data_IF_105243930235
#
_entry.id   IF_105243930235
#
_cell.length_a   1.000
_cell.length_b   1.000
_cell.length_c   1.000
_cell.angle_alpha   90.00
_cell.angle_beta   90.00
_cell.angle_gamma   90.00
#
_symmetry.space_group_name_H-M   'P 1'
#
loop_
_entity.id
_entity.type
_entity.pdbx_description
1 polymer ?
#
# COMPACT_ATOMS: atom_id res chain seq x y z
N UNK A 1 28.82 1.67 -13.87
CA UNK A 1 27.34 2.51 -13.90
C UNK A 1 26.76 2.60 -12.12
N UNK A 2 26.23 3.91 -12.07
CA UNK A 2 25.70 3.82 -11.03
C UNK A 2 24.63 3.34 -10.68
N UNK A 3 24.08 2.50 -9.71
CA UNK A 3 22.79 2.10 -9.37
C UNK A 3 22.47 2.59 -8.17
N UNK A 4 21.35 2.89 -7.70
CA UNK A 4 20.26 2.62 -6.41
C UNK A 4 19.28 2.45 -6.35
N UNK A 5 18.36 2.09 -4.62
CA UNK A 5 17.44 1.57 -4.40
C UNK A 5 16.80 2.51 -3.53
N UNK A 6 15.14 2.55 -3.40
CA UNK A 6 15.10 3.70 -2.51
C UNK A 6 13.60 2.97 -1.96
N UNK A 7 13.05 3.42 -1.28
CA UNK A 7 11.90 3.29 -0.01
C UNK A 7 10.88 4.72 0.03
N UNK A 8 9.76 4.68 0.54
CA UNK A 8 8.78 5.63 1.05
C UNK A 8 8.29 5.28 2.15
N UNK A 9 9.04 5.83 3.39
CA UNK A 9 7.63 5.80 4.74
C UNK A 9 6.93 7.27 4.76
N UNK A 10 5.69 6.70 5.55
CA UNK A 10 5.97 7.93 7.13
C UNK A 10 7.06 7.80 8.44
N UNK A 11 7.03 8.56 9.13
CA UNK A 11 8.09 8.53 10.27
C UNK A 11 8.01 8.03 11.08
N UNK A 12 7.18 6.67 10.98
CA UNK A 12 6.37 5.79 11.69
C UNK A 12 6.97 4.50 11.33
N UNK A 13 7.98 4.26 10.17
CA UNK A 13 8.22 3.44 9.53
C UNK A 13 9.64 3.89 9.19
N UNK A 14 10.16 4.35 9.60
CA UNK A 14 11.34 4.72 9.49
C UNK A 14 12.43 3.82 9.82
N UNK A 15 12.33 3.31 11.53
CA UNK A 15 13.25 1.76 11.92
C UNK A 15 12.85 0.83 10.80
N UNK A 16 12.02 0.48 10.22
CA UNK A 16 11.97 -0.73 9.25
C UNK A 16 12.63 -0.04 8.45
N UNK A 17 12.35 0.75 7.42
CA UNK A 17 13.39 1.39 6.53
C UNK A 17 14.72 0.86 6.89
N UNK A 18 15.59 1.49 7.57
CA UNK A 18 16.93 0.93 8.32
C UNK A 18 17.10 -0.24 8.27
N UNK A 19 16.21 -0.79 8.90
CA UNK A 19 16.31 -2.77 8.84
C UNK A 19 16.59 -2.95 7.27
N UNK A 20 15.61 -2.56 6.13
CA UNK A 20 15.69 -2.48 4.70
C UNK A 20 16.80 -2.13 4.50
N UNK A 21 17.18 -1.04 4.86
CA UNK A 21 18.50 -0.55 3.77
C UNK A 21 19.67 -1.40 4.48
N UNK A 22 19.84 -1.78 5.80
CA UNK A 22 21.18 -2.54 6.29
C UNK A 22 20.95 -3.96 5.52
N UNK A 23 19.99 -4.80 5.49
CA UNK A 23 19.68 -5.83 4.69
C UNK A 23 20.27 -5.58 3.19
N UNK A 24 20.06 -4.82 2.43
CA UNK A 24 20.23 -4.41 1.34
C UNK A 24 21.63 -4.25 1.03
N UNK A 25 22.27 -3.03 1.88
CA UNK A 25 23.66 -2.70 2.00
C UNK A 25 24.49 -3.64 1.85
N UNK A 26 24.00 -4.63 2.78
CA UNK A 26 24.82 -6.21 3.30
C UNK A 26 24.82 -6.88 2.20
N UNK A 27 24.13 -6.88 0.96
CA UNK A 27 23.86 -8.00 -0.09
C UNK A 27 24.52 -7.07 -1.67
N UNK A 28 24.80 -5.51 -1.36
CA UNK A 28 24.86 -4.77 -2.40
C UNK A 28 25.48 -3.10 -2.16
N UNK A 29 26.84 -3.88 -1.53
CA UNK A 29 27.48 -2.92 -1.21
C UNK A 29 27.85 -1.19 -1.83
N UNK A 30 28.37 -1.46 -3.08
CA UNK A 30 28.13 -0.60 -4.21
C UNK A 30 27.08 0.16 -4.76
N UNK A 31 25.81 0.12 -4.27
CA UNK A 31 24.25 0.45 -4.75
C UNK A 31 24.17 1.20 -3.44
N UNK A 32 23.83 2.44 -4.02
CA UNK A 32 23.01 3.44 -3.18
C UNK A 32 21.84 3.56 -2.67
N UNK A 33 21.62 3.99 -1.40
CA UNK A 33 19.88 3.72 -0.89
C UNK A 33 19.02 4.62 -0.32
N UNK A 34 18.29 5.54 -0.41
CA UNK A 34 17.47 6.18 -0.04
C UNK A 34 16.13 5.81 0.57
N UNK A 35 16.39 6.80 1.71
CA UNK A 35 14.41 6.65 2.05
C UNK A 35 13.82 7.77 1.73
N UNK A 36 12.76 8.01 0.96
CA UNK A 36 11.80 9.10 1.45
C UNK A 36 10.78 8.97 2.89
N UNK A 37 10.93 10.70 3.08
CA UNK A 37 10.32 9.99 3.96
C UNK A 37 8.84 11.03 3.54
N UNK A 38 7.68 11.28 3.63
CA UNK A 38 6.43 11.75 2.96
C UNK A 38 5.85 12.40 4.26
N UNK A 39 6.10 12.15 5.48
CA UNK A 39 5.34 13.43 6.72
C UNK A 39 6.80 13.94 7.47
N UNK A 40 6.22 15.10 8.03
CA UNK A 40 6.87 15.84 8.87
C UNK A 40 7.38 15.60 10.33
N UNK A 41 8.14 16.43 11.07
CA UNK A 41 8.64 16.24 12.45
C UNK A 41 7.93 17.38 12.94
N UNK A 42 7.26 17.57 14.30
CA UNK A 42 7.09 18.60 14.82
C UNK A 42 8.33 19.40 15.17
N UNK A 43 8.97 18.80 15.98
CA UNK A 43 10.25 19.79 15.98
C UNK A 43 11.40 18.86 15.51
N UNK A 44 11.99 19.60 14.45
CA UNK A 44 13.63 19.49 14.19
C UNK A 44 14.81 19.42 14.68
N UNK A 45 14.51 19.55 16.00
CA UNK A 45 15.30 19.31 16.98
C UNK A 45 15.49 17.62 17.21
N UNK A 46 14.72 16.68 17.00
CA UNK A 46 14.68 15.23 17.04
C UNK A 46 15.06 14.99 15.38
N UNK A 47 15.51 15.77 14.80
CA UNK A 47 15.59 15.49 13.00
C UNK A 47 17.06 15.32 12.90
N UNK A 48 18.05 16.32 14.46
CA UNK A 48 19.10 16.61 13.73
C UNK A 48 20.50 15.29 13.83
N UNK A 49 20.26 14.00 14.16
CA UNK A 49 20.65 13.08 13.95
C UNK A 49 20.13 11.88 13.09
N UNK A 50 19.39 12.79 12.25
CA UNK A 50 18.85 11.56 10.71
C UNK A 50 20.03 11.60 9.84
N UNK A 51 20.21 10.36 9.42
CA UNK A 51 21.04 10.06 8.16
C UNK A 51 20.87 10.47 7.15
N UNK A 52 22.05 11.05 6.29
CA UNK A 52 21.69 11.79 5.15
C UNK A 52 20.74 11.23 4.34
N UNK A 53 20.97 9.92 4.42
CA UNK A 53 19.92 9.20 3.04
C UNK A 53 18.79 9.53 3.09
N UNK A 54 18.29 9.40 4.37
CA UNK A 54 17.08 10.45 4.93
C UNK A 54 16.58 11.67 4.48
N UNK A 55 15.37 11.54 3.31
CA UNK A 55 14.92 12.89 2.67
C UNK A 55 13.81 12.89 2.61
N UNK A 56 13.44 14.35 3.09
CA UNK A 56 12.21 14.48 3.44
C UNK A 56 11.14 14.86 2.08
N UNK A 57 10.65 14.08 1.31
CA UNK A 57 10.19 14.34 -0.01
C UNK A 57 9.23 15.35 -0.15
N UNK A 58 9.24 16.13 0.31
CA UNK A 58 8.24 17.58 0.54
C UNK A 58 9.42 18.72 0.24
N UNK A 59 10.08 18.45 0.12
CA UNK A 59 11.60 19.67 0.24
C UNK A 59 12.21 19.09 -1.07
N UNK A 60 11.89 18.10 -1.52
CA UNK A 60 12.81 17.96 -2.88
C UNK A 60 11.75 17.26 -3.57
N UNK A 61 10.63 16.83 -3.85
CA UNK A 61 9.81 16.34 -4.97
C UNK A 61 9.09 17.86 -5.35
N UNK A 62 9.07 17.57 -6.65
CA UNK A 62 8.27 18.82 -7.55
C UNK A 62 7.04 18.68 -7.94
N UNK A 63 6.26 18.28 -6.64
CA UNK A 63 5.10 19.01 -6.07
C UNK A 63 4.74 19.70 -5.79
N UNK A 64 3.41 20.62 -5.98
CA UNK A 64 3.22 21.92 -5.92
C UNK A 64 2.55 22.02 -4.29
N UNK A 65 2.67 22.97 -3.55
CA UNK A 65 2.12 22.93 -2.20
C UNK A 65 1.01 22.50 -1.96
N UNK A 66 -0.34 23.35 -2.80
CA UNK A 66 -1.57 23.01 -3.00
C UNK A 66 -1.90 20.93 -3.34
N UNK A 67 -1.13 20.84 -4.28
CA UNK A 67 -0.98 19.77 -4.29
C UNK A 67 -0.73 18.38 -3.44
N UNK A 68 0.11 18.80 -2.76
CA UNK A 68 1.18 18.15 -1.64
C UNK A 68 0.24 18.05 -0.28
N UNK A 69 -0.91 19.65 -0.09
CA UNK A 69 -2.10 19.05 1.16
C UNK A 69 -2.71 19.09 0.63
N UNK A 70 -3.42 18.55 -0.72
CA UNK A 70 -4.62 18.26 -1.28
C UNK A 70 -4.82 16.43 -1.27
N UNK A 71 -3.33 16.12 -1.59
CA UNK A 71 -2.88 14.47 -1.25
C UNK A 71 -2.52 14.13 0.03
N UNK A 72 -1.96 14.94 0.96
CA UNK A 72 -2.05 14.37 2.13
C UNK A 72 -3.43 14.62 2.60
N UNK A 73 -3.96 15.13 2.79
CA UNK A 73 -5.15 14.89 3.39
C UNK A 73 -6.72 14.19 2.63
N UNK A 74 -6.46 13.72 1.46
CA UNK A 74 -7.39 13.20 0.44
C UNK A 74 -7.26 11.41 1.09
N UNK A 75 -6.08 11.17 0.93
CA UNK A 75 -5.50 10.00 0.92
C UNK A 75 -4.90 9.48 2.16
N UNK A 76 -5.36 8.65 2.48
CA UNK A 76 -5.42 7.70 3.78
C UNK A 76 -3.53 7.78 3.69
N UNK A 77 -3.01 7.27 4.66
CA UNK A 77 -1.35 7.36 4.92
C UNK A 77 -0.87 5.79 3.67
N UNK A 78 -1.30 4.76 3.74
CA UNK A 78 -1.00 4.03 2.19
C UNK A 78 -1.06 4.86 1.44
N UNK A 79 -2.19 5.30 0.61
CA UNK A 79 -2.90 5.65 -0.27
C UNK A 79 -1.37 6.62 -0.76
N UNK A 80 -1.49 7.56 0.43
CA UNK A 80 -0.36 8.63 0.48
C UNK A 80 1.11 8.47 -0.15
N UNK A 81 1.61 7.33 0.85
CA UNK A 81 2.47 6.74 0.30
C UNK A 81 3.57 6.40 -0.76
N UNK A 82 2.27 5.40 -1.62
CA UNK A 82 2.05 4.84 -2.83
C UNK A 82 1.74 5.81 -3.97
N UNK A 83 1.47 6.82 -3.76
CA UNK A 83 0.76 7.67 -4.74
C UNK A 83 2.21 8.58 -5.16
N UNK A 84 2.83 9.22 -4.43
CA UNK A 84 3.92 9.44 -4.61
C UNK A 84 5.50 8.95 -5.57
N UNK A 85 5.27 7.26 -5.35
CA UNK A 85 5.99 6.50 -5.72
C UNK A 85 7.00 7.07 -7.13
N UNK A 86 5.99 7.30 -7.78
CA UNK A 86 6.64 7.54 -9.40
C UNK A 86 7.27 8.92 -9.58
N UNK A 87 6.73 9.62 -8.71
CA UNK A 87 8.07 11.37 -8.59
C UNK A 87 9.09 10.85 -7.66
N UNK A 88 9.01 9.73 -7.33
CA UNK A 88 10.38 9.69 -6.51
C UNK A 88 11.18 8.93 -7.45
N UNK A 89 11.01 8.41 -8.30
CA UNK A 89 11.63 7.71 -9.68
C UNK A 89 12.01 8.71 -10.13
N UNK A 90 11.17 9.96 -10.75
CA UNK A 90 11.31 11.04 -11.80
C UNK A 90 12.58 11.74 -11.07
N UNK A 91 12.38 12.06 -9.83
CA UNK A 91 13.36 12.94 -8.88
C UNK A 91 15.06 12.12 -9.46
N UNK A 92 15.05 11.33 -8.90
CA UNK A 92 16.31 10.97 -9.17
C UNK A 92 16.68 10.58 -10.35
N UNK A 93 15.71 9.85 -11.44
CA UNK A 93 16.35 10.14 -12.99
C UNK A 93 16.61 11.55 -12.82
N UNK A 94 16.04 12.56 -12.63
CA UNK A 94 16.42 13.77 -13.49
C UNK A 94 17.31 14.57 -12.63
N UNK A 95 17.92 14.05 -11.15
CA UNK A 95 19.10 14.84 -10.51
C UNK A 95 19.78 14.33 -10.17
N UNK A 96 20.32 13.09 -10.69
CA UNK A 96 21.08 12.32 -10.73
C UNK A 96 21.77 11.26 -11.98
N UNK A 97 22.62 10.69 -11.53
CA UNK A 97 22.98 9.38 -12.86
C UNK A 97 23.00 8.86 -12.78
N UNK A 98 21.87 8.05 -11.74
CA UNK A 98 21.78 6.91 -11.57
C UNK A 98 21.09 5.87 -12.86
N UNK A 99 21.66 5.10 -13.17
CA UNK A 99 21.23 4.08 -14.50
C UNK A 99 19.89 3.35 -14.16
N UNK A 100 20.08 2.62 -13.26
CA UNK A 100 18.96 1.42 -12.68
C UNK A 100 18.68 1.71 -10.86
N UNK A 101 17.28 2.35 -11.03
CA UNK A 101 16.46 2.25 -9.81
C UNK A 101 15.59 1.59 -9.37
N UNK A 102 15.77 0.72 -8.21
CA UNK A 102 14.84 -0.10 -7.39
C UNK A 102 13.98 0.53 -6.45
N UNK A 103 12.78 0.48 -6.04
CA UNK A 103 11.70 0.29 -5.19
C UNK A 103 11.36 -0.85 -3.94
N UNK A 104 11.50 -0.14 -3.42
CA UNK A 104 11.23 -1.77 -2.41
C UNK A 104 10.15 -0.85 -1.13
N UNK A 105 9.33 -1.63 -1.04
CA UNK A 105 8.44 -1.52 -0.16
C UNK A 105 9.34 -1.73 1.52
N UNK A 106 9.21 -0.76 2.61
CA UNK A 106 9.77 -0.89 3.94
C UNK A 106 9.73 -1.62 4.63
N UNK A 107 8.74 -2.95 4.45
CA UNK A 107 8.68 -4.47 5.43
C UNK A 107 9.08 -4.92 4.77
N UNK A 108 9.82 -5.04 3.75
CA UNK A 108 10.90 -5.92 2.99
C UNK A 108 12.45 -6.23 3.21
N UNK A 109 12.39 -7.61 3.25
CA UNK A 109 14.04 -8.01 3.84
C UNK A 109 14.83 -8.22 3.17
N UNK A 110 16.13 -8.15 2.28
CA UNK A 110 16.61 -8.31 1.51
C UNK A 110 17.79 -9.45 1.94
N UNK A 111 17.93 -10.80 1.25
CA UNK A 111 18.89 -12.17 1.33
C UNK A 111 19.77 -12.38 0.58
N UNK A 112 19.54 -11.66 -0.31
CA UNK A 112 21.02 -12.21 -1.47
C UNK A 112 21.37 -10.96 -1.87
N UNK A 113 22.37 -10.43 -3.08
CA UNK A 113 22.61 -9.69 -3.92
C UNK A 113 21.39 -9.63 -5.04
N UNK A 114 21.72 -8.49 -5.74
CA UNK A 114 20.27 -7.90 -6.50
C UNK A 114 21.12 -7.96 -8.34
N UNK A 115 22.23 -8.54 -8.36
CA UNK A 115 22.75 -8.22 -9.39
C UNK A 115 22.06 -8.78 -10.50
N UNK A 116 21.26 -10.01 -10.28
CA UNK A 116 20.45 -10.68 -11.16
C UNK A 116 18.99 -9.63 -11.62
N UNK A 117 18.80 -9.06 -10.22
CA UNK A 117 17.62 -7.65 -11.28
C UNK A 117 18.23 -6.41 -11.90
N UNK A 118 19.56 -6.32 -11.28
CA UNK A 118 20.23 -5.62 -12.12
C UNK A 118 21.14 -6.18 -14.06
N UNK A 119 20.81 -7.26 -14.26
CA UNK A 119 21.01 -7.84 -15.05
C UNK A 119 19.89 -8.31 -16.47
N UNK A 120 19.10 -8.04 -15.44
CA UNK A 120 17.34 -7.80 -16.21
C UNK A 120 17.60 -6.72 -16.36
N UNK A 121 17.85 -5.36 -16.09
CA UNK A 121 17.71 -3.83 -16.09
C UNK A 121 18.73 -4.04 -17.30
N UNK A 122 19.75 -4.67 -17.61
CA UNK A 122 20.58 -4.24 -18.72
C UNK A 122 19.52 -4.82 -20.07
N UNK A 123 18.86 -5.31 -20.03
CA UNK A 123 18.10 -5.61 -21.17
C UNK A 123 16.67 -5.13 -21.56
N UNK A 124 16.14 -5.26 -20.24
CA UNK A 124 14.81 -4.62 -20.24
C UNK A 124 14.66 -2.98 -19.33
N UNK A 125 13.77 -1.78 -19.91
CA UNK A 125 13.53 -0.83 -18.71
C UNK A 125 12.55 -1.09 -17.99
N UNK A 126 11.73 -1.75 -17.97
CA UNK A 126 10.61 -1.79 -16.16
C UNK A 126 10.99 -3.55 -16.06
N UNK A 127 11.28 -3.44 -14.97
CA UNK A 127 11.02 -5.00 -14.04
C UNK A 127 10.28 -4.87 -13.23
N UNK A 128 8.95 -6.10 -13.32
CA UNK A 128 7.97 -6.21 -11.88
C UNK A 128 7.50 -7.31 -11.45
N UNK A 129 6.72 -8.02 -10.74
CA UNK A 129 6.42 -9.14 -9.63
C UNK A 129 5.24 -9.71 -10.29
N UNK A 130 4.58 -10.45 -10.52
CA UNK A 130 3.22 -11.00 -10.23
C UNK A 130 2.81 -11.16 -8.47
N UNK A 131 1.81 -10.90 -7.95
CA UNK A 131 1.78 -11.94 -7.07
C UNK A 131 2.26 -13.17 -6.96
N UNK A 132 1.29 -13.54 -8.07
CA UNK A 132 2.19 -15.49 -7.92
C UNK A 132 2.23 -15.93 -9.22
N UNK A 133 3.07 -17.13 -9.71
CA UNK A 133 3.67 -16.59 -11.13
C UNK A 133 3.30 -18.73 -11.51
N UNK A 134 3.06 -19.46 -11.04
CA UNK A 134 2.08 -20.98 -10.93
C UNK A 134 0.78 -21.14 -11.48
N UNK A 135 0.62 -21.26 -12.67
CA UNK A 135 -0.82 -21.76 -12.63
C UNK A 135 -1.25 -23.03 -12.35
N UNK A 136 -2.50 -22.89 -11.70
CA UNK A 136 -3.50 -23.88 -10.50
C UNK A 136 -4.10 -24.46 -11.39
N UNK A 137 -4.74 -25.55 -11.22
CA UNK A 137 -6.52 -26.33 -12.19
C UNK A 137 -7.74 -25.98 -10.73
N UNK A 138 -6.68 -25.69 -9.14
CA UNK A 138 -7.22 -25.68 -8.37
C UNK A 138 -6.57 -24.56 -7.58
N UNK A 139 -6.77 -23.38 -7.35
CA UNK A 139 -6.33 -22.44 -6.57
C UNK A 139 -5.90 -22.94 -5.22
N UNK A 140 -5.07 -23.29 -4.56
CA UNK A 140 -4.28 -23.18 -3.56
C UNK A 140 -4.24 -22.16 -2.31
N UNK A 141 -4.12 -21.00 -3.24
CA UNK A 141 -3.80 -19.62 -2.08
C UNK A 141 -4.68 -19.42 -0.92
N UNK A 142 -3.93 -19.16 0.16
CA UNK A 142 -5.14 -18.25 1.05
C UNK A 142 -5.67 -17.22 0.98
N UNK A 143 -5.04 -16.11 -0.14
CA UNK A 143 -5.68 -15.06 -0.69
C UNK A 143 -6.63 -15.11 -2.09
N UNK A 144 -8.13 -15.60 -1.82
CA UNK A 144 -8.70 -15.53 -3.14
C UNK A 144 -8.31 -14.95 -4.23
N UNK A 145 -8.59 -15.67 -5.42
CA UNK A 145 -7.76 -15.00 -7.04
C UNK A 145 -8.85 -13.70 -6.86
N UNK A 146 -10.02 -13.16 -7.02
CA UNK A 146 -10.53 -12.02 -6.65
C UNK A 146 -10.69 -11.43 -5.82
N UNK A 147 -9.79 -11.42 -4.92
CA UNK A 147 -9.11 -10.40 -3.88
C UNK A 147 -7.80 -10.01 -4.78
N UNK A 148 -7.25 -10.68 -5.00
CA UNK A 148 -6.35 -10.29 -6.18
C UNK A 148 -6.55 -9.78 -7.21
N UNK A 149 -7.20 -10.19 -7.85
CA UNK A 149 -8.16 -9.16 -9.35
C UNK A 149 -8.62 -7.96 -8.82
N UNK A 150 -8.87 -8.02 -7.61
CA UNK A 150 -9.30 -6.31 -7.45
C UNK A 150 -8.03 -5.30 -6.85
N UNK A 151 -6.86 -5.87 -6.26
CA UNK A 151 -5.89 -5.64 -5.58
C UNK A 151 -5.14 -5.14 -7.16
N UNK A 152 -4.90 -5.96 -7.90
CA UNK A 152 -4.08 -5.34 -8.84
C UNK A 152 -3.52 -7.03 -8.98
N UNK A 153 -2.65 -7.45 -10.49
CA UNK A 153 -2.27 -8.67 -10.23
C UNK A 153 -0.72 -8.52 -10.43
N UNK A 154 -0.19 -7.28 -10.75
CA UNK A 154 1.43 -7.35 -9.86
C UNK A 154 1.12 -6.76 -8.32
N UNK A 155 2.20 -6.88 -7.95
CA UNK A 155 2.78 -6.20 -6.11
C UNK A 155 3.72 -4.87 -6.36
N UNK A 156 3.35 -4.33 -5.72
CA UNK A 156 4.22 -3.02 -6.57
C UNK A 156 5.22 -2.89 -4.97
N UNK A 157 5.40 -3.50 -4.61
CA UNK A 157 6.38 -3.33 -3.20
C UNK A 157 7.59 -4.21 -3.42
N UNK A 158 7.46 -4.23 -5.05
CA UNK A 158 8.71 -3.94 -5.80
C UNK A 158 8.67 -3.86 -7.45
N UNK A 159 9.41 -2.55 -7.85
CA UNK A 159 9.43 -2.15 -8.95
C UNK A 159 10.90 -1.67 -9.38
N UNK A 160 11.15 -1.90 -10.58
CA UNK A 160 12.64 -1.32 -11.17
C UNK A 160 12.92 -1.08 -12.26
N UNK A 161 13.18 -0.13 -12.58
CA UNK A 161 13.77 0.48 -13.70
C UNK A 161 14.86 1.02 -14.14
N UNK A 162 15.06 1.16 -15.57
CA UNK A 162 16.33 1.57 -16.41
C UNK A 162 16.10 3.18 -17.00
N UNK A 163 17.04 3.37 -16.59
CA UNK A 163 17.26 5.40 -17.05
C UNK A 163 17.08 4.92 -18.79
N UNK A 164 15.62 5.21 -19.20
CA UNK A 164 15.21 5.36 -20.83
C UNK A 164 14.03 5.98 -21.37
N UNK A 165 13.35 6.56 -22.02
CA UNK A 165 12.67 7.38 -22.55
C UNK A 165 11.32 6.17 -21.99
N UNK A 166 11.31 4.91 -22.32
CA UNK A 166 10.50 3.93 -22.03
C UNK A 166 10.04 4.17 -20.22
N UNK A 167 10.78 4.04 -19.45
CA UNK A 167 10.67 4.30 -18.51
C UNK A 167 9.85 6.05 -17.73
N UNK A 168 10.39 6.19 -18.24
CA UNK A 168 9.84 8.23 -17.99
C UNK A 168 8.50 8.01 -18.67
N UNK A 169 8.13 7.25 -19.72
CA UNK A 169 6.37 7.35 -20.20
C UNK A 169 5.95 6.61 -19.47
N UNK A 170 6.11 5.78 -18.79
CA UNK A 170 5.47 4.61 -17.74
C UNK A 170 5.67 5.87 -16.39
N UNK A 171 6.70 6.61 -15.68
CA UNK A 171 6.76 7.12 -14.78
C UNK A 171 5.17 8.29 -14.84
N UNK A 172 5.78 9.18 -15.98
CA UNK A 172 4.83 10.00 -16.29
C UNK A 172 3.29 10.21 -16.58
N UNK A 173 2.92 8.53 -16.99
CA UNK A 173 1.41 8.36 -17.37
C UNK A 173 1.12 7.79 -15.62
N UNK A 174 1.82 7.16 -14.88
CA UNK A 174 1.89 6.92 -13.55
C UNK A 174 0.98 7.75 -12.72
N UNK A 175 2.07 8.69 -12.40
CA UNK A 175 1.80 10.21 -11.80
C UNK A 175 0.65 10.80 -12.05
N UNK A 176 0.71 10.66 -13.55
CA UNK A 176 -0.60 11.55 -13.30
C UNK A 176 -1.93 11.13 -12.68
N UNK A 177 -2.15 9.68 -13.01
CA UNK A 177 -3.44 8.87 -12.42
C UNK A 177 -3.19 9.09 -10.73
N UNK A 178 -1.78 8.98 -10.36
CA UNK A 178 -1.77 8.61 -9.02
C UNK A 178 -2.06 10.05 -7.67
N UNK A 179 -2.14 11.51 -8.38
CA UNK A 179 -2.43 12.78 -7.88
C UNK A 179 -3.57 12.73 -7.81
N UNK A 180 -4.62 11.76 -8.69
CA UNK A 180 -6.07 11.99 -7.88
C UNK A 180 -6.45 10.43 -8.24
N UNK A 181 -6.31 9.10 -8.53
CA UNK A 181 -6.71 8.13 -8.59
C UNK A 181 -5.64 7.51 -7.28
N UNK A 182 -4.99 7.00 -6.44
CA UNK A 182 -4.31 6.63 -5.74
C UNK A 182 -5.30 5.84 -4.83
N UNK A 183 -6.60 5.71 -4.89
CA UNK A 183 -7.43 4.96 -3.62
C UNK A 183 -7.70 3.48 -3.52
N UNK A 184 -7.71 3.23 -2.42
CA UNK A 184 -8.18 2.02 -1.57
C UNK A 184 -10.07 1.82 -2.07
N UNK A 185 -10.34 1.84 -3.41
CA UNK A 185 -11.95 1.66 -3.36
C UNK A 185 -12.26 0.81 -4.51
N UNK A 186 -12.83 -0.28 -3.98
CA UNK A 186 -13.71 -1.16 -4.95
C UNK A 186 -14.08 -0.72 -5.78
N UNK A 187 -15.61 -0.09 -5.21
CA UNK A 187 -16.51 0.82 -6.57
C UNK A 187 -16.06 1.49 -7.31
N UNK A 188 -15.28 1.79 -7.68
CA UNK A 188 -14.01 2.55 -8.70
C UNK A 188 -13.46 1.63 -9.14
N UNK A 189 -12.99 0.40 -8.68
CA UNK A 189 -11.84 -1.04 -9.22
C UNK A 189 -10.32 -0.30 -8.87
N UNK A 190 -10.25 0.70 -8.00
CA UNK A 190 -8.81 1.39 -7.79
C UNK A 190 -8.17 0.32 -6.30
N UNK A 191 -6.58 0.54 -6.77
CA UNK A 191 -5.87 -0.33 -5.37
C UNK A 191 -4.95 0.46 -5.71
N UNK A 192 -4.60 1.69 -4.77
CA UNK A 192 -3.78 2.51 -4.90
C UNK A 192 -2.99 2.57 -6.25
N UNK A 193 -1.25 2.46 -6.20
CA UNK A 193 -0.69 2.60 -7.17
C UNK A 193 -0.46 1.36 -8.07
N UNK A 194 -0.91 0.05 -7.25
CA UNK A 194 -0.28 -1.27 -7.99
C UNK A 194 -1.19 -1.51 -8.88
N UNK A 195 -2.50 -1.21 -8.88
CA UNK A 195 -4.12 -1.87 -9.96
C UNK A 195 -3.87 -1.29 -10.90
N UNK A 196 -3.17 -0.16 -11.23
CA UNK A 196 -2.62 0.66 -12.69
C UNK A 196 -1.58 0.30 -13.43
N UNK A 197 -0.88 -0.94 -12.72
CA UNK A 197 0.14 -1.82 -13.26
C UNK A 197 -0.53 -2.86 -13.77
N UNK A 198 -1.58 -3.52 -13.62
CA UNK A 198 -2.52 -4.28 -14.85
C UNK A 198 -2.14 -3.96 -16.03
N UNK A 199 -2.49 -2.66 -16.73
CA UNK A 199 -2.23 -2.08 -18.20
C UNK A 199 -0.46 -2.32 -18.75
N UNK A 200 0.16 -2.44 -17.81
CA UNK A 200 1.66 -2.38 -18.43
C UNK A 200 1.56 -3.48 -19.47
N UNK A 201 1.38 -4.69 -19.44
CA UNK A 201 1.46 -5.66 -20.72
C UNK A 201 0.51 -5.06 -22.09
N UNK A 202 -0.04 -4.22 -21.87
CA UNK A 202 -1.18 -3.64 -22.66
C UNK A 202 0.06 -2.57 -23.55
N UNK A 203 0.68 -2.18 -22.93
CA UNK A 203 1.49 -0.60 -23.15
C UNK A 203 2.91 -1.07 -24.01
N UNK A 204 3.53 -2.09 -23.28
CA UNK A 204 5.24 -2.33 -23.27
C UNK A 204 5.26 -3.55 -23.77
N UNK A 205 6.07 -4.03 -24.81
CA UNK A 205 6.56 -5.48 -25.74
C UNK A 205 7.34 -5.78 -24.31
N UNK A 206 7.70 -7.33 -24.95
CA UNK A 206 8.77 -7.94 -24.22
C UNK A 206 9.91 -7.29 -24.57
N UNK A 207 10.48 -6.29 -24.72
CA UNK A 207 11.55 -5.81 -24.86
C UNK A 207 11.87 -4.80 -24.52
N UNK A 208 10.99 -3.95 -23.99
CA UNK A 208 10.89 -3.10 -23.12
C UNK A 208 10.30 -3.35 -21.48
N UNK A 209 9.65 -4.25 -21.12
CA UNK A 209 9.10 -4.47 -19.58
C UNK A 209 8.80 -6.32 -19.59
N UNK A 210 9.60 -6.46 -18.48
CA UNK A 210 9.98 -8.19 -17.46
C UNK A 210 8.83 -7.55 -16.86
N UNK A 211 7.91 -9.03 -16.94
CA UNK A 211 7.47 -9.64 -15.74
C UNK A 211 8.22 -10.69 -15.36
N UNK A 212 9.21 -10.86 -14.16
CA UNK A 212 9.94 -11.68 -13.99
C UNK A 212 9.30 -12.39 -12.81
N UNK A 213 9.49 -13.70 -13.22
CA UNK A 213 8.62 -15.25 -12.94
C UNK A 213 9.65 -15.36 -11.78
N UNK A 214 11.16 -15.35 -11.19
CA UNK A 214 11.56 -15.10 -10.24
C UNK A 214 11.50 -15.68 -9.07
N UNK A 215 11.46 -17.08 -8.36
CA UNK A 215 10.99 -17.14 -7.65
C UNK A 215 11.30 -16.95 -6.30
N UNK A 216 12.60 -16.33 -6.25
CA UNK A 216 13.48 -15.74 -4.85
C UNK A 216 13.09 -14.21 -4.63
N UNK A 217 12.36 -13.96 -5.79
CA UNK A 217 11.71 -12.23 -5.85
C UNK A 217 10.54 -12.16 -5.02
N UNK A 218 10.45 -11.47 -4.16
CA UNK A 218 8.32 -10.62 -3.62
C UNK A 218 8.13 -11.67 -2.81
N UNK A 219 9.28 -12.83 -2.29
CA UNK A 219 8.18 -13.89 -1.14
C UNK A 219 7.83 -12.92 -0.34
N UNK A 220 6.04 -13.49 -0.25
CA UNK A 220 5.25 -12.76 0.97
C UNK A 220 3.76 -14.01 1.43
N UNK A 221 2.97 -13.65 1.97
CA UNK A 221 2.16 -14.51 2.72
C UNK A 221 0.95 -14.88 0.97
N UNK A 222 0.68 -13.85 0.24
CA UNK A 222 0.17 -14.35 -1.06
C UNK A 222 0.86 -15.49 -1.81
N UNK A 223 1.69 -16.22 -1.80
CA UNK A 223 2.55 -16.74 -2.61
C UNK A 223 3.14 -18.03 -1.86
N UNK A 224 2.92 -18.16 -0.89
CA UNK A 224 3.50 -19.33 0.32
C UNK A 224 3.32 -20.63 -0.06
N UNK A 225 2.30 -20.60 -0.37
CA UNK A 225 1.31 -21.50 -1.15
C UNK A 225 2.71 -22.49 -2.43
N UNK A 226 3.04 -21.46 -3.63
CA UNK A 226 3.37 -22.12 -4.53
C UNK A 226 5.23 -22.22 -3.85
N UNK A 227 5.55 -21.52 -2.91
CA UNK A 227 6.94 -21.43 -2.67
C UNK A 227 7.63 -22.15 -1.76
N UNK A 228 8.30 -23.39 -1.72
CA UNK A 228 8.98 -24.08 -0.70
C UNK A 228 10.33 -23.88 -0.59
N UNK A 229 10.52 -23.15 0.99
CA UNK A 229 11.52 -22.59 1.12
C UNK A 229 12.90 -23.56 2.13
N UNK A 230 14.15 -23.31 1.95
CA UNK A 230 14.78 -24.20 2.74
C UNK A 230 16.13 -23.69 2.93
N UNK A 231 17.01 -24.21 3.64
CA UNK A 231 18.33 -24.08 3.60
C UNK A 231 19.38 -24.45 3.83
N UNK A 232 20.11 -23.82 2.71
CA UNK A 232 21.50 -24.90 2.49
C UNK A 232 22.62 -24.11 2.32
N UNK A 233 24.09 -24.52 3.18
CA UNK A 233 25.08 -23.92 3.51
C UNK A 233 24.72 -22.64 3.55
N UNK A 234 24.00 -22.34 5.17
CA UNK A 234 23.78 -20.91 6.06
C UNK A 234 22.69 -20.13 4.88
N UNK A 235 22.12 -20.16 3.51
CA UNK A 235 21.99 -19.62 2.81
C UNK A 235 20.73 -20.20 2.26
N UNK A 236 19.34 -18.96 2.39
CA UNK A 236 18.08 -19.71 1.86
C UNK A 236 17.85 -19.26 0.28
N UNK A 237 17.05 -20.83 -0.03
CA UNK A 237 17.28 -21.32 -0.81
C UNK A 237 15.21 -21.25 -1.46
N UNK A 238 14.96 -21.20 -2.48
CA UNK A 238 13.32 -21.50 -2.76
C UNK A 238 13.18 -22.20 -3.98
N UNK A 239 12.41 -23.39 -4.16
CA UNK A 239 11.91 -23.93 -5.17
C UNK A 239 10.27 -23.85 -4.96
N UNK A 240 9.84 -24.51 -6.57
CA UNK A 240 8.22 -24.88 -6.56
C UNK A 240 7.87 -25.52 -5.74
N UNK A 241 6.63 -25.43 -4.91
CA UNK A 241 5.87 -26.29 -3.77
C UNK A 241 4.94 -27.29 -4.42
N UNK A 242 4.54 -27.18 -5.89
CA UNK A 242 3.32 -27.32 -6.67
C UNK A 242 3.76 -27.82 -8.16
N UNK A 243 5.06 -27.56 -8.75
CA UNK A 243 5.52 -28.27 -10.31
C UNK A 243 6.01 -29.84 -9.83
N UNK A 244 4.89 -30.70 -9.51
CA UNK A 244 5.39 -32.37 -9.80
C UNK A 244 5.32 -32.37 -11.45
N UNK A 245 4.98 -31.50 -12.87
CA UNK A 245 5.08 -32.14 -13.76
C UNK A 245 5.97 -31.72 -14.32
N UNK A 246 6.54 -30.54 -13.43
CA UNK A 246 8.65 -29.85 -14.46
C UNK A 246 9.64 -30.78 -14.36
N UNK A 247 10.20 -31.63 -15.14
CA UNK A 247 11.45 -32.68 -15.07
C UNK A 247 12.28 -32.23 -14.27
N UNK A 248 12.75 -30.56 -14.15
CA UNK A 248 13.68 -30.33 -13.28
C UNK A 248 12.89 -28.96 -12.13
N UNK A 249 13.33 -29.44 -11.06
CA UNK A 249 12.68 -28.69 -9.61
C UNK A 249 13.96 -27.28 -10.11
N UNK A 250 13.29 -26.03 -10.58
CA UNK A 250 14.43 -25.04 -10.29
C UNK A 250 15.14 -24.65 -8.89
N UNK A 251 15.96 -24.53 -8.34
CA UNK A 251 16.33 -24.07 -7.40
C UNK A 251 17.02 -22.89 -7.22
N UNK A 252 16.47 -21.78 -6.49
CA UNK A 252 16.97 -20.10 -6.46
C UNK A 252 17.31 -20.14 -5.47
N UNK A 253 17.89 -18.90 -5.21
CA UNK A 253 18.26 -17.65 -3.85
C UNK A 253 17.25 -17.29 -3.69
N UNK A 254 16.58 -16.95 -2.29
CA UNK A 254 15.98 -15.91 -1.78
C UNK A 254 16.79 -14.60 -2.17
N UNK A 255 16.09 -13.97 -2.80
CA UNK A 255 16.23 -12.36 -3.07
C UNK A 255 15.85 -11.27 -1.81
N UNK A 256 14.55 -11.24 -1.69
CA UNK A 256 13.88 -10.40 -0.79
C UNK A 256 12.73 -11.07 -0.31
N UNK A 257 12.30 -10.92 0.87
CA UNK A 257 10.87 -11.01 1.24
C UNK A 257 10.13 -10.27 1.88
N UNK A 258 8.84 -10.32 1.18
CA UNK A 258 8.06 -8.94 1.67
C UNK A 258 7.07 -9.66 3.01
N UNK A 259 7.43 -8.84 4.02
CA UNK A 259 6.36 -9.42 5.48
C UNK A 259 5.41 -8.14 5.58
N UNK A 260 4.49 -8.01 4.41
CA UNK A 260 3.29 -7.70 4.44
C UNK A 260 2.15 -8.13 5.14
N UNK A 261 1.56 -6.67 6.06
CA UNK A 261 0.67 -7.59 6.68
C UNK A 261 1.21 -7.74 8.53
N UNK A 262 2.31 -8.17 8.29
CA UNK A 262 2.50 -8.80 9.55
C UNK A 262 2.41 -7.25 10.98
N UNK A 263 2.31 -7.60 12.05
CA UNK A 263 2.23 -6.71 13.45
C UNK A 263 3.71 -6.90 13.20
N UNK A 264 4.92 -5.99 13.24
CA UNK A 264 6.26 -5.71 13.57
C UNK A 264 6.21 -5.95 15.20
N UNK A 265 5.54 -5.08 16.03
CA UNK A 265 5.42 -5.04 17.09
C UNK A 265 5.86 -6.70 18.11
N UNK A 266 4.43 -7.50 17.12
CA UNK A 266 4.71 -8.91 18.12
C UNK A 266 5.82 -9.95 17.26
N UNK A 267 5.70 -9.76 16.16
CA UNK A 267 7.03 -10.35 15.43
C UNK A 267 8.37 -10.08 16.36
N UNK A 268 8.83 -8.73 16.44
CA UNK A 268 9.68 -8.77 17.48
C UNK A 268 9.95 -9.24 18.57
N UNK A 269 8.91 -9.40 19.46
CA UNK A 269 8.43 -10.81 20.29
C UNK A 269 8.44 -11.88 20.30
N UNK A 270 8.85 -12.43 18.64
CA UNK A 270 8.85 -13.98 18.50
C UNK A 270 7.55 -14.13 18.00
N UNK A 271 6.57 -13.16 18.23
CA UNK A 271 4.65 -14.05 17.91
C UNK A 271 4.64 -13.55 16.29
N UNK A 272 4.42 -14.41 16.00
CA UNK A 272 4.15 -14.06 14.73
C UNK A 272 2.51 -14.21 14.41
N UNK A 273 1.88 -12.97 13.79
CA UNK A 273 0.72 -12.10 14.07
C UNK A 273 1.03 -11.42 12.53
N UNK A 274 0.05 -12.04 11.89
CA UNK A 274 -0.51 -11.64 9.86
C UNK A 274 -1.77 -11.45 10.19
N UNK A 275 -2.29 -9.71 10.22
CA UNK A 275 -3.43 -9.14 9.75
C UNK A 275 -4.24 -9.02 8.57
N UNK A 276 -3.52 -9.76 6.91
CA UNK A 276 -4.20 -8.84 6.18
C UNK A 276 -4.73 -10.31 5.50
N UNK A 277 -4.47 -11.82 6.06
CA UNK A 277 -5.06 -12.80 5.95
C UNK A 277 -5.27 -13.86 7.28
N UNK A 278 -6.48 -13.37 7.55
CA UNK A 278 -7.43 -14.16 8.66
C UNK A 278 -7.11 -15.47 8.51
N UNK A 279 -6.79 -16.39 7.34
CA UNK A 279 -6.91 -17.71 7.40
C UNK A 279 -5.10 -18.59 6.73
N UNK A 280 -4.36 -17.41 7.05
CA UNK A 280 -3.13 -18.20 5.93
C UNK A 280 -2.93 -19.14 7.25
N UNK A 281 -2.60 -20.01 6.12
CA UNK A 281 -1.75 -21.57 6.63
C UNK A 281 -0.22 -21.39 7.36
N UNK A 282 -0.23 -22.52 7.91
CA UNK A 282 1.55 -22.52 9.07
C UNK A 282 1.86 -23.48 7.58
N UNK A 283 2.84 -22.76 7.22
CA UNK A 283 3.95 -23.43 6.38
C UNK A 283 5.11 -23.55 7.74
N UNK A 284 5.65 -24.89 7.75
CA UNK A 284 6.89 -24.81 8.67
C UNK A 284 8.12 -24.00 8.07
N UNK A 285 8.46 -24.59 6.77
CA UNK A 285 9.65 -23.35 5.77
C UNK A 285 9.41 -22.12 5.53
N UNK A 286 8.20 -21.64 6.08
CA UNK A 286 8.22 -20.16 5.82
C UNK A 286 8.97 -19.76 7.40
N UNK A 287 8.43 -20.69 8.75
CA UNK A 287 9.52 -20.24 9.68
C UNK A 287 10.37 -19.75 9.79
N UNK A 288 11.42 -20.21 9.05
CA UNK A 288 12.70 -20.13 9.11
C UNK A 288 12.79 -18.42 8.41
N UNK A 289 12.29 -18.24 7.21
CA UNK A 289 12.09 -16.40 6.75
C UNK A 289 11.71 -15.75 8.02
N UNK A 290 10.33 -15.76 8.85
CA UNK A 290 9.94 -14.97 9.68
C UNK A 290 10.39 -14.90 11.65
N UNK A 291 11.45 -16.06 11.94
CA UNK A 291 12.29 -16.16 12.32
C UNK A 291 13.89 -15.72 12.35
N UNK A 292 14.19 -15.33 10.87
CA UNK A 292 14.94 -14.42 10.51
C UNK A 292 14.78 -12.98 10.59
N UNK A 293 13.98 -12.70 10.27
CA UNK A 293 12.93 -11.31 10.24
C UNK A 293 13.07 -10.50 11.47
N UNK A 294 12.09 -11.43 12.41
CA UNK A 294 12.09 -11.71 14.37
C UNK A 294 13.89 -11.16 14.36
N UNK A 295 14.49 -11.75 14.29
CA UNK A 295 15.50 -11.43 14.58
C UNK A 295 16.87 -10.41 14.35
N UNK A 296 15.87 -9.78 13.00
CA UNK A 296 16.72 -8.96 12.48
C UNK A 296 16.16 -7.75 13.15
N UNK A 297 14.89 -7.17 13.45
CA UNK A 297 14.47 -6.50 14.34
C UNK A 297 14.37 -6.62 15.30
N UNK A 298 14.50 -7.69 16.31
CA UNK A 298 15.50 -7.69 17.38
C UNK A 298 16.77 -6.83 17.58
N UNK A 299 17.59 -7.49 16.87
CA UNK A 299 18.81 -6.84 16.96
C UNK A 299 19.39 -5.31 16.29
N UNK A 300 17.94 -4.82 15.73
CA UNK A 300 17.86 -3.47 15.54
C UNK A 300 16.74 -2.61 15.85
N UNK A 301 16.57 -3.19 17.46
CA UNK A 301 15.02 -2.52 17.79
C UNK A 301 15.38 -1.42 18.40
N UNK A 302 16.46 -0.69 19.05
CA UNK A 302 17.25 0.62 19.54
C UNK A 302 16.00 1.56 18.64
N UNK A 303 16.45 1.35 16.86
CA UNK A 303 16.08 2.36 16.00
C UNK A 303 15.02 1.69 15.76
N UNK A 304 14.22 0.83 15.63
CA UNK A 304 12.95 0.44 15.36
C UNK A 304 11.90 1.01 16.18
N UNK A 305 12.16 0.82 17.64
CA UNK A 305 11.92 1.47 18.74
C UNK A 305 11.19 3.20 19.06
N UNK A 306 12.64 3.67 18.22
CA UNK A 306 12.49 4.53 18.25
C UNK A 306 11.64 5.15 17.50
N UNK A 307 11.41 4.90 16.13
CA UNK A 307 10.22 5.43 15.15
C UNK A 307 8.76 4.37 15.24
N UNK A 308 8.63 3.87 15.61
CA UNK A 308 7.51 2.55 15.81
C UNK A 308 6.01 3.14 16.11
N UNK A 309 6.25 4.00 17.12
CA UNK A 309 5.64 4.84 18.43
C UNK A 309 5.12 6.11 17.60
N UNK A 310 5.93 6.75 16.40
CA UNK A 310 5.80 8.07 16.03
C UNK A 310 4.00 8.07 15.07
N UNK A 311 3.54 10.16 15.35
CA UNK A 311 2.16 9.39 14.89
C UNK A 311 2.09 10.43 13.24
N UNK A 312 1.65 9.67 12.50
CA UNK A 312 1.83 10.54 11.43
C UNK A 312 1.01 12.37 11.45
N UNK A 313 1.80 12.40 10.72
CA UNK A 313 1.40 14.33 10.83
C UNK A 313 0.11 14.37 10.01
N UNK A 314 -0.43 14.37 9.17
CA UNK A 314 -1.19 14.21 8.00
C UNK A 314 -2.25 13.34 8.45
N UNK A 315 -2.10 12.71 9.63
CA UNK A 315 -3.48 11.96 10.40
C UNK A 315 -4.26 12.67 11.09
N UNK A 316 -3.78 13.80 11.62
CA UNK A 316 -4.81 14.42 12.25
C UNK A 316 -4.92 16.16 12.19
N UNK A 317 -6.43 16.46 12.38
CA UNK A 317 -6.54 18.17 11.97
C UNK A 317 -5.29 19.16 12.99
N UNK A 318 -5.58 20.72 12.51
CA UNK A 318 -4.18 21.10 13.57
C UNK A 318 -4.92 21.58 14.63
N UNK A 319 -5.91 20.68 15.68
CA UNK A 319 -6.03 21.00 17.40
C UNK A 319 -5.49 19.43 17.73
N UNK A 320 -5.24 18.98 16.62
CA UNK A 320 -4.96 17.03 17.14
C UNK A 320 -5.99 15.82 17.22
N UNK A 321 -7.44 16.59 16.80
CA UNK A 321 -8.29 15.61 16.41
C UNK A 321 -7.98 14.58 15.28
N UNK A 322 -8.15 13.45 15.26
CA UNK A 322 -7.44 12.28 14.46
C UNK A 322 -8.67 12.46 13.05
N UNK A 323 -8.22 12.50 11.63
CA UNK A 323 -8.59 12.50 10.40
C UNK A 323 -9.17 11.14 9.85
N UNK A 324 -10.59 10.57 10.09
CA UNK A 324 -10.72 9.34 9.86
C UNK A 324 -11.32 9.12 8.67
N UNK A 325 -10.91 7.70 8.00
CA UNK A 325 -11.06 7.45 6.33
C UNK A 325 -12.65 8.60 6.05
N UNK A 326 -14.26 8.56 6.42
CA UNK A 326 -14.85 8.81 6.36
C UNK A 326 -14.75 10.55 6.37
N UNK A 327 -14.25 11.04 6.65
CA UNK A 327 -13.60 12.93 6.64
C UNK A 327 -12.72 13.03 5.65
N UNK A 328 -11.90 12.18 5.20
CA UNK A 328 -10.87 12.43 3.91
C UNK A 328 -11.84 11.81 2.46
N UNK A 329 -12.95 11.03 2.72
CA UNK A 329 -13.64 10.89 1.28
C UNK A 329 -14.83 11.55 1.19
N UNK A 330 -15.04 12.32 2.37
CA UNK A 330 -16.46 13.68 2.49
C UNK A 330 -15.54 14.74 1.75
N UNK A 331 -14.39 14.82 2.04
CA UNK A 331 -13.34 15.95 1.27
C UNK A 331 -13.16 15.62 -0.06
N UNK A 332 -13.25 14.32 -0.54
CA UNK A 332 -12.72 14.17 -2.01
C UNK A 332 -14.09 14.37 -2.41
N UNK A 333 -15.25 13.64 -2.04
CA UNK A 333 -16.68 13.89 -2.79
C UNK A 333 -16.90 15.80 -2.97
N UNK A 334 -16.20 16.80 -1.85
CA UNK A 334 -16.23 18.18 -2.15
C UNK A 334 -15.41 18.41 -3.36
N UNK A 335 -14.34 18.18 -3.16
CA UNK A 335 -13.34 18.49 -4.41
C UNK A 335 -14.39 18.13 -6.02
N UNK A 336 -14.47 16.78 -5.70
CA UNK A 336 -15.25 16.20 -6.95
C UNK A 336 -16.59 17.07 -7.35
N UNK A 337 -17.13 18.03 -6.77
CA UNK A 337 -18.30 18.52 -6.46
C UNK A 337 -17.61 20.30 -7.21
N UNK A 338 -16.57 20.72 -7.54
CA UNK A 338 -15.39 21.64 -7.77
C UNK A 338 -15.30 22.55 -6.56
N UNK A 339 -15.76 22.18 -5.19
CA UNK A 339 -15.49 22.73 -4.31
C UNK A 339 -14.37 23.34 -3.76
N UNK A 340 -13.64 24.04 -3.80
CA UNK A 340 -12.24 24.79 -3.34
C UNK A 340 -11.87 24.64 -1.29
N UNK A 341 -11.23 23.82 -0.98
CA UNK A 341 -11.23 23.97 0.60
C UNK A 341 -9.65 24.19 0.68
N UNK A 342 -9.03 25.35 0.83
CA UNK A 342 -7.57 25.95 0.78
C UNK A 342 -7.30 24.98 2.47
N UNK A 343 -7.71 25.09 3.44
CA UNK A 343 -7.17 24.72 4.54
C UNK A 343 -7.57 23.44 4.90
N UNK A 344 -7.44 22.48 4.68
CA UNK A 344 -8.55 21.03 5.00
C UNK A 344 -7.99 20.14 5.96
N UNK A 345 -6.94 20.95 6.84
CA UNK A 345 -6.40 20.66 7.83
C UNK A 345 -6.77 21.97 9.24
N UNK A 346 -7.42 22.68 8.90
CA UNK A 346 -7.59 23.74 10.18
C UNK A 346 -8.56 23.33 10.75
N UNK A 347 -8.99 23.46 12.53
CA UNK A 347 -10.15 23.14 12.84
C UNK A 347 -10.71 25.23 13.16
N UNK A 348 -10.15 25.99 12.45
CA UNK A 348 -11.22 27.10 12.86
C UNK A 348 -12.41 27.29 12.75
N UNK A 349 -13.00 28.22 12.64
CA UNK A 349 -14.81 28.34 12.14
C UNK A 349 -14.60 28.40 10.69
N UNK A 350 -16.20 27.84 10.21
CA UNK A 350 -16.20 28.02 9.02
C UNK A 350 -15.05 26.97 8.03
N UNK A 351 -14.58 26.13 8.70
CA UNK A 351 -13.47 25.23 7.71
C UNK A 351 -14.21 23.48 7.80
N UNK A 352 -13.51 22.95 6.87
CA UNK A 352 -14.33 21.65 6.77
C UNK A 352 -14.59 20.99 8.72
N UNK A 353 -13.70 20.80 8.72
CA UNK A 353 -13.59 20.70 10.51
C UNK A 353 -14.64 21.29 11.02
N UNK A 354 -15.14 21.99 10.94
CA UNK A 354 -16.12 23.06 11.96
C UNK A 354 -17.35 22.20 10.93
N UNK A 355 -17.72 22.12 9.85
CA UNK A 355 -18.98 21.76 9.68
C UNK A 355 -18.73 20.14 9.69
N UNK A 356 -18.25 19.14 10.29
CA UNK A 356 -17.43 17.57 10.57
C UNK A 356 -18.18 17.58 12.27
N UNK A 357 -17.41 18.76 12.67
CA UNK A 357 -18.02 18.96 14.16
C UNK A 357 -19.45 19.28 14.53
N UNK A 358 -19.99 20.05 13.37
CA UNK A 358 -21.35 20.32 13.72
C UNK A 358 -22.25 19.04 13.93
N UNK A 359 -22.11 18.38 12.97
CA UNK A 359 -22.41 16.70 12.83
C UNK A 359 -22.06 15.66 13.72
N UNK A 360 -21.27 15.95 14.94
CA UNK A 360 -21.12 15.18 15.77
C UNK A 360 -19.59 14.04 15.57
N UNK A 361 -19.23 14.02 13.80
CA UNK A 361 -18.42 13.68 13.26
C UNK A 361 -16.94 13.59 13.55
N UNK A 362 -16.19 14.23 14.47
CA UNK A 362 -15.02 14.53 15.51
C UNK A 362 -14.85 13.86 16.55
N UNK A 363 -16.03 13.16 17.17
CA UNK A 363 -16.35 12.72 18.48
C UNK A 363 -15.13 11.62 18.29
N UNK A 364 -14.56 11.56 19.26
CA UNK A 364 -13.59 9.89 19.68
C UNK A 364 -14.45 8.81 20.52
N UNK A 365 -14.75 8.20 19.41
CA UNK A 365 -15.79 6.61 20.36
C UNK A 365 -14.61 5.17 20.56
N UNK A 366 -14.79 4.78 21.43
CA UNK A 366 -13.53 3.23 21.61
C UNK A 366 -14.46 1.89 20.71
N UNK A 367 -15.20 2.20 19.99
CA UNK A 367 -15.46 1.64 18.65
C UNK A 367 -14.86 2.25 17.41
N UNK A 368 -13.43 0.97 17.04
CA UNK A 368 -12.72 1.58 15.75
C UNK A 368 -13.73 1.04 15.19
N UNK A 369 -14.31 1.95 14.25
CA UNK A 369 -14.99 1.52 12.78
C UNK A 369 -14.25 1.14 11.63
N UNK A 370 -13.21 1.51 11.36
CA UNK A 370 -12.10 1.47 10.34
C UNK A 370 -11.53 -0.32 10.84
N UNK A 371 -11.82 -1.46 12.02
CA UNK A 371 -11.03 -2.36 12.16
C UNK A 371 -12.23 -3.41 12.51
N UNK A 372 -13.50 -2.40 12.58
CA UNK A 372 -14.81 -3.40 12.47
C UNK A 372 -15.20 -4.43 11.51
N UNK A 373 -15.15 -5.83 11.59
CA UNK A 373 -15.33 -6.43 10.85
C UNK A 373 -16.82 -7.41 10.88
N UNK A 374 -17.96 -7.85 10.03
CA UNK A 374 -19.01 -8.79 10.29
C UNK A 374 -18.57 -9.99 11.53
N UNK A 375 -17.20 -10.36 11.50
CA UNK A 375 -16.84 -11.06 12.25
C UNK A 375 -16.74 -10.04 13.79
N UNK A 376 -16.15 -9.23 13.77
CA UNK A 376 -15.88 -8.53 14.93
C UNK A 376 -17.33 -7.19 15.83
N UNK A 377 -18.05 -7.22 14.84
CA UNK A 377 -19.01 -6.49 14.84
C UNK A 377 -19.84 -7.33 16.12
N UNK A 378 -20.45 -7.11 17.34
CA UNK A 378 -21.20 -7.44 18.34
C UNK A 378 -22.72 -7.66 17.87
N UNK A 379 -22.89 -8.47 18.45
CA UNK A 379 -24.84 -8.57 17.72
C UNK A 379 -24.94 -8.21 16.48
N UNK A 380 -24.22 -8.82 15.68
CA UNK A 380 -24.30 -8.53 14.28
C UNK A 380 -25.19 -9.24 13.86
N UNK A 381 -25.80 -10.56 14.15
CA UNK A 381 -26.35 -11.11 13.65
C UNK A 381 -27.98 -10.74 13.76
N UNK A 382 -28.16 -10.60 15.29
CA UNK A 382 -29.97 -9.44 15.68
C UNK A 382 -30.02 -8.54 15.18
N UNK A 383 -28.97 -7.74 14.48
CA UNK A 383 -28.67 -6.56 13.74
C UNK A 383 -29.13 -6.76 12.49
N UNK A 384 -28.98 -7.44 11.86
CA UNK A 384 -28.86 -8.27 10.46
C UNK A 384 -30.46 -8.47 10.49
N UNK A 385 -30.98 -9.33 11.65
CA UNK A 385 -32.17 -10.34 11.51
C UNK A 385 -33.38 -8.99 11.85
N UNK A 386 -32.74 -7.68 12.51
CA UNK A 386 -33.76 -6.35 12.59
C UNK A 386 -33.34 -5.87 11.00
N UNK A 387 -32.50 -5.57 10.56
CA UNK A 387 -32.28 -5.31 9.17
C UNK A 387 -32.92 -6.12 7.92
N UNK A 388 -32.58 -7.26 7.85
CA UNK A 388 -33.94 -8.16 7.10
C UNK A 388 -35.69 -7.87 7.35
N UNK A 389 -35.99 -8.02 8.36
CA UNK A 389 -37.61 -7.36 8.54
C UNK A 389 -37.50 -6.18 8.14
N UNK A 390 -37.00 -4.78 8.19
CA UNK A 390 -37.25 -4.07 7.45
C UNK A 390 -37.22 -3.95 6.23
N UNK A 391 -36.34 -4.70 5.38
CA UNK A 391 -36.05 -4.87 4.39
C UNK A 391 -37.60 -5.40 3.97
N UNK A 392 -38.00 -6.64 4.54
CA UNK A 392 -39.17 -7.08 4.06
C UNK A 392 -40.59 -6.16 3.84
N UNK A 393 -40.40 -5.31 5.31
CA UNK A 393 -41.43 -4.57 4.83
C UNK A 393 -41.74 -3.23 3.94
N UNK A 394 -40.24 -3.25 3.39
CA UNK A 394 -39.83 -2.11 2.59
C UNK A 394 -40.27 -2.90 1.15
N UNK A 395 -40.11 -4.16 1.30
CA UNK A 395 -40.37 -4.80 -0.23
C UNK A 395 -42.24 -5.32 0.24
N UNK A 396 -42.92 -5.11 1.14
CA UNK A 396 -44.36 -5.30 0.87
C UNK A 396 -44.73 -3.94 0.35
N UNK A 397 -44.50 -2.82 0.75
CA UNK A 397 -44.51 -1.63 0.73
C UNK A 397 -44.35 -1.41 -0.95
N UNK A 398 -43.41 -1.41 -1.46
CA UNK A 398 -42.84 -1.02 -2.75
C UNK A 398 -43.19 -2.23 -3.93
N UNK A 399 -43.51 -3.23 -3.97
CA UNK A 399 -43.52 -4.22 -5.06
C UNK A 399 -42.09 -4.42 -5.22
N UNK A 400 -42.32 -5.56 -5.78
CA UNK A 400 -40.69 -6.15 -6.50
C UNK A 400 -40.17 -5.07 -7.57
N UNK A 401 -40.66 -4.71 -8.44
CA UNK A 401 -39.78 -3.49 -9.49
C UNK A 401 -39.22 -2.71 -8.83
N UNK A 402 -40.14 -1.84 -7.99
CA UNK A 402 -39.27 -0.62 -6.92
C UNK A 402 -39.02 -0.75 -5.73
N UNK A 403 -38.93 -1.85 -5.42
CA UNK A 403 -38.04 -2.83 -4.70
C UNK A 403 -36.38 -3.07 -5.04
N UNK A 404 -36.36 -3.82 -6.58
CA UNK A 404 -35.43 -3.82 -7.14
C UNK A 404 -34.16 -2.44 -7.42
N UNK A 405 -35.23 -1.49 -7.65
CA UNK A 405 -34.67 -0.13 -8.42
C UNK A 405 -34.03 0.71 -7.09
N UNK A 406 -34.42 0.51 -5.65
CA UNK A 406 -34.32 0.88 -4.74
C UNK A 406 -32.65 -0.13 -3.84
N UNK A 407 -32.82 -1.19 -4.33
CA UNK A 407 -31.19 -2.27 -4.21
C UNK A 407 -30.45 -1.36 -4.89
N UNK A 408 -30.38 -1.31 -6.42
CA UNK A 408 -29.47 -0.89 -7.11
C UNK A 408 -29.21 0.41 -6.59
N UNK A 409 -29.52 1.16 -5.72
CA UNK A 409 -29.28 3.05 -5.72
C UNK A 409 -28.93 2.39 -4.11
N UNK A 410 -28.41 1.57 -2.96
CA UNK A 410 -27.86 0.85 -2.01
C UNK A 410 -26.58 1.08 -2.85
N UNK A 411 -26.23 0.23 -3.55
CA UNK A 411 -24.68 0.15 -4.04
C UNK A 411 -23.92 1.54 -3.99
N UNK A 412 -23.97 2.25 -4.36
CA UNK A 412 -23.21 3.24 -4.67
C UNK A 412 -23.64 4.38 -3.84
N UNK A 413 -24.63 4.16 -2.82
CA UNK A 413 -25.03 5.01 -1.85
C UNK A 413 -24.75 4.66 -0.76
N UNK A 414 -24.38 3.90 -0.77
CA UNK A 414 -23.54 2.69 0.20
C UNK A 414 -21.74 3.45 0.22
N UNK A 415 -21.56 4.31 -0.61
CA UNK A 415 -19.83 5.09 -0.26
C UNK A 415 -19.81 5.98 0.79
N UNK A 416 -19.09 6.06 1.17
CA UNK A 416 -18.86 7.31 2.25
C UNK A 416 -19.07 8.91 1.53
N UNK A 417 -18.09 9.14 0.25
CA UNK A 417 -18.40 9.95 -1.05
C UNK A 417 -19.56 10.36 -1.18
N UNK A 418 -21.00 9.31 -1.21
CA UNK A 418 -22.05 9.44 -1.13
C UNK A 418 -22.85 10.23 0.02
N UNK A 419 -22.16 10.33 1.37
CA UNK A 419 -22.69 10.79 2.37
C UNK A 419 -22.88 12.49 2.38
N UNK A 420 -22.10 12.99 1.43
CA UNK A 420 -21.48 14.45 1.42
C UNK A 420 -22.93 15.33 1.36
N UNK A 421 -24.05 14.82 1.23
CA UNK A 421 -25.40 15.29 1.56
C UNK A 421 -25.65 15.95 3.49
N UNK A 422 -25.04 14.75 3.82
CA UNK A 422 -25.07 15.46 5.54
C UNK A 422 -24.12 16.70 5.54
N UNK A 423 -23.64 17.13 4.62
CA UNK A 423 -22.54 18.44 5.21
C UNK A 423 -23.41 19.72 4.56
N UNK A 424 -24.12 19.60 3.66
CA UNK A 424 -24.79 20.82 2.95
C UNK A 424 -25.97 19.64 1.88
N UNK A 425 -27.10 20.10 2.29
CA UNK A 425 -28.68 19.84 1.31
C UNK A 425 -28.29 20.19 -0.12
N UNK A 426 -27.04 21.15 -0.36
CA UNK A 426 -27.42 21.37 -1.76
C UNK A 426 -26.87 20.07 -2.82
N UNK A 427 -26.61 19.14 -2.25
CA UNK A 427 -26.33 18.15 -2.19
C UNK A 427 -27.44 16.78 -2.55
N UNK A 428 -28.50 16.81 -1.84
CA UNK A 428 -29.78 16.21 -1.54
C UNK A 428 -30.07 15.61 -3.18
N UNK A 429 -29.67 16.08 -4.41
CA UNK A 429 -30.06 15.53 -5.62
C UNK A 429 -28.47 14.92 -6.57
N UNK A 430 -27.27 15.08 -6.01
CA UNK A 430 -26.34 14.88 -6.38
C UNK A 430 -25.26 14.33 -5.76
N UNK A 431 -25.49 13.93 -4.58
CA UNK A 431 -24.70 13.01 -3.90
C UNK A 431 -24.47 11.61 -4.46
N UNK A 432 -24.94 11.21 -4.97
CA UNK A 432 -24.97 9.63 -6.06
C UNK A 432 -24.56 10.15 -7.19
N UNK A 433 -23.23 9.52 -7.99
CA UNK A 433 -22.77 9.35 -8.98
C UNK A 433 -22.88 8.23 -9.58
N UNK A 434 -23.17 7.94 -10.92
CA UNK A 434 -24.10 6.59 -11.50
C UNK A 434 -23.28 6.82 -12.53
#
# INVERSE_FOLDING_TARGET
MKNCAFTIVAKNYIGLARILEKSFKDNNPETDFFVFVVDEFDDMTNATNLPDNLIFARSILEIPDDKWIDMSFKYDLTEFCTSIKPTCFMHLLKRTEYEKIIYLDPDIYVYNSFDVIFKMLDEQSIVITPHFSIIQDIHLGETPERDLMGNGVFNLGFCAIKRSEIAKRMLTWWSERLFDKCYIDSYETYFTDQKWMDFLPCFFNSDELLVTRHLGMNIAPWNFFERKIFLKNEKLFVTSRNRETDTEKVVLPVLFVHYSGYNYNELKKGNVIQNNIASLKKYEDVELLTNFYARAIQENSFIFDEFIKEKYKYGVFDNGVTIKKIHRRLYRALKNKGQVVHTPFSSEERSFYSSLQKLGMTKETPINIERTTKFTLQGFESKLMLFNRLMRLIYRLLGFERYLLLIRVFKPFSRYESQIHLLSKDYDKENIIF
#
